data_IF_473774350647
#
_entry.id   IF_473774350647
#
_cell.length_a   1.000
_cell.length_b   1.000
_cell.length_c   1.000
_cell.angle_alpha   90.00
_cell.angle_beta   90.00
_cell.angle_gamma   90.00
#
_symmetry.space_group_name_H-M   'P 1'
#
loop_
_entity.id
_entity.type
_entity.pdbx_description
1 polymer ?
#
# COMPACT_ATOMS: atom_id res chain seq x y z
N UNK A 1 -4.31 -7.74 11.96
CA UNK A 1 -4.74 -6.26 12.92
C UNK A 1 -3.94 -5.52 12.36
N UNK A 2 -4.68 -4.42 12.04
CA UNK A 2 -4.01 -3.22 11.54
C UNK A 2 -4.59 -2.16 11.37
N UNK A 3 -3.75 -1.21 11.45
CA UNK A 3 -4.39 0.65 11.19
C UNK A 3 -4.51 0.85 10.14
N UNK A 4 -4.16 0.78 8.99
CA UNK A 4 -4.10 1.28 8.15
C UNK A 4 -4.20 0.66 6.98
N UNK A 5 -4.92 0.91 5.85
CA UNK A 5 -4.91 -0.06 4.94
C UNK A 5 -4.13 1.17 3.92
N UNK A 6 -2.99 0.47 2.68
CA UNK A 6 -1.74 1.07 1.33
C UNK A 6 -2.25 0.13 0.41
N UNK A 7 -2.73 0.91 -0.85
CA UNK A 7 -2.88 0.09 -1.77
C UNK A 7 -1.48 0.63 -2.51
N UNK A 8 -1.21 -0.62 -3.60
CA UNK A 8 -0.25 -0.09 -4.91
C UNK A 8 -0.60 0.35 -5.72
N UNK A 9 -0.03 1.60 -5.92
CA UNK A 9 -0.73 2.27 -7.50
C UNK A 9 0.32 1.97 -8.70
N UNK A 10 -1.08 1.61 -9.53
CA UNK A 10 -2.70 2.57 -9.71
C UNK A 10 -3.24 1.47 -9.31
N UNK A 11 -3.44 0.14 -9.57
CA UNK A 11 -4.19 -0.32 -9.79
C UNK A 11 -4.95 -1.39 -8.43
N UNK A 12 -4.20 -1.21 -7.22
CA UNK A 12 -4.65 -1.51 -5.96
C UNK A 12 -5.24 -0.65 -5.16
N UNK A 13 -5.07 0.98 -5.36
CA UNK A 13 -5.57 1.68 -5.04
C UNK A 13 -7.20 2.17 -4.84
N UNK A 14 -7.74 1.47 -5.98
CA UNK A 14 -9.74 1.36 -5.85
C UNK A 14 -9.41 -0.10 -4.50
N UNK A 15 -8.82 -0.52 -4.48
CA UNK A 15 -8.98 -2.17 -3.93
C UNK A 15 -9.20 -1.75 -2.19
N UNK A 16 -7.95 -1.11 -2.56
CA UNK A 16 -7.43 -0.51 -0.86
C UNK A 16 -8.63 0.27 -0.74
N UNK A 17 -8.99 1.41 -1.14
CA UNK A 17 -10.05 1.98 -1.18
C UNK A 17 -11.43 1.60 -0.40
N UNK A 18 -11.93 0.48 -1.13
CA UNK A 18 -13.00 -0.41 -0.63
C UNK A 18 -12.43 -1.02 0.27
N UNK A 19 -11.57 -1.55 1.06
CA UNK A 19 -11.43 -2.39 2.20
C UNK A 19 -11.16 -1.18 3.26
N UNK A 20 -10.61 0.18 3.27
CA UNK A 20 -10.66 1.06 3.65
C UNK A 20 -12.10 1.28 4.01
N UNK A 21 -12.61 1.55 3.59
CA UNK A 21 -14.24 2.31 3.90
C UNK A 21 -14.84 0.95 4.90
N UNK A 22 -15.05 -0.12 3.98
CA UNK A 22 -15.56 -1.11 4.85
C UNK A 22 -15.02 -1.60 6.22
N UNK A 23 -13.24 -1.34 6.43
CA UNK A 23 -13.08 -1.76 7.68
C UNK A 23 -13.15 -0.40 8.43
N UNK A 24 -13.24 0.48 8.11
CA UNK A 24 -13.61 2.15 8.49
C UNK A 24 -12.55 2.62 9.07
N UNK A 25 -10.78 2.33 8.96
CA UNK A 25 -9.80 2.47 8.78
C UNK A 25 -9.45 3.59 7.62
N UNK A 26 -8.60 4.14 7.71
CA UNK A 26 -7.32 5.52 6.74
C UNK A 26 -6.98 4.41 5.93
N UNK A 27 -6.28 5.29 4.44
CA UNK A 27 -5.87 4.67 3.64
C UNK A 27 -5.16 5.62 3.44
N UNK A 28 -3.99 5.05 2.53
CA UNK A 28 -2.65 5.91 2.22
C UNK A 28 -2.57 4.58 0.70
N UNK A 29 -1.77 5.05 -0.50
CA UNK A 29 -1.39 4.73 -1.34
C UNK A 29 0.45 4.66 -1.77
N UNK A 30 0.96 3.72 -2.11
CA UNK A 30 2.08 3.46 -2.39
C UNK A 30 2.74 3.81 -4.34
N UNK A 31 3.49 4.75 -4.55
CA UNK A 31 3.88 4.87 -5.70
C UNK A 31 4.38 4.06 -6.52
N UNK A 32 4.90 3.97 -7.42
CA UNK A 32 5.84 2.67 -8.03
C UNK A 32 7.16 3.18 -7.70
N UNK A 33 7.15 5.02 -7.61
CA UNK A 33 8.56 5.44 -7.85
C UNK A 33 8.46 6.71 -6.31
N UNK A 34 9.58 7.79 -6.47
CA UNK A 34 9.53 8.45 -5.61
C UNK A 34 9.27 9.99 -6.29
N UNK A 35 8.53 10.71 -6.00
CA UNK A 35 7.92 12.08 -6.83
C UNK A 35 9.20 12.61 -7.59
N UNK A 36 9.53 12.72 -8.60
CA UNK A 36 10.98 13.87 -8.72
C UNK A 36 10.46 15.16 -8.21
N UNK A 37 9.44 16.03 -7.76
CA UNK A 37 9.06 16.86 -6.80
C UNK A 37 8.98 17.18 -5.86
N UNK A 38 8.92 18.14 -5.60
CA UNK A 38 8.22 18.77 -4.39
C UNK A 38 8.43 17.60 -2.99
N UNK A 39 8.25 17.10 -1.78
CA UNK A 39 9.06 16.26 -0.89
C UNK A 39 9.33 15.46 -1.16
N UNK A 40 8.86 14.42 -2.44
CA UNK A 40 9.49 13.18 -2.87
C UNK A 40 9.20 11.65 -2.32
N UNK A 41 7.72 12.03 -1.55
CA UNK A 41 7.28 10.75 -0.73
C UNK A 41 6.81 9.66 -1.62
N UNK A 42 7.45 8.66 -1.38
CA UNK A 42 6.44 7.17 -2.24
C UNK A 42 5.01 6.90 -1.26
N UNK A 43 4.70 7.30 -0.10
CA UNK A 43 3.79 6.92 -0.21
C UNK A 43 2.83 8.39 0.38
N UNK A 44 1.46 8.40 0.01
CA UNK A 44 0.74 9.45 -0.08
C UNK A 44 -0.34 9.18 0.90
N UNK A 45 -0.98 9.87 1.52
CA UNK A 45 -2.24 9.39 2.27
C UNK A 45 -2.52 10.16 3.40
N UNK A 46 -3.06 9.34 4.60
CA UNK A 46 -3.16 9.58 6.48
C UNK A 46 -1.66 9.16 6.28
N UNK A 47 -1.87 10.05 7.54
CA UNK A 47 -0.35 9.41 8.81
C UNK A 47 0.07 8.33 8.41
N UNK A 48 0.72 7.61 8.45
CA UNK A 48 1.33 6.77 8.61
C UNK A 48 2.49 6.16 9.26
N UNK A 49 3.59 7.02 9.76
CA UNK A 49 4.51 6.14 10.75
C UNK A 49 4.39 6.02 12.10
N UNK A 50 4.84 3.93 12.10
CA UNK A 50 4.81 3.79 13.28
C UNK A 50 3.15 2.85 13.34
N UNK A 51 2.65 3.39 12.24
CA UNK A 51 1.28 2.61 11.62
C UNK A 51 1.57 0.73 11.26
N UNK A 52 0.41 -0.06 11.70
CA UNK A 52 0.25 -0.87 11.23
C UNK A 52 -0.03 -1.20 9.96
N UNK A 53 0.40 -1.95 8.84
CA UNK A 53 -0.21 -1.35 7.53
C UNK A 53 -0.23 -2.82 7.07
N UNK A 54 -1.52 -2.77 6.19
CA UNK A 54 -2.08 -4.13 5.55
C UNK A 54 -1.66 -3.27 4.06
N UNK A 55 -0.77 -4.43 2.88
CA UNK A 55 -0.80 -3.90 1.78
C UNK A 55 -1.33 -4.81 0.51
N UNK A 56 -2.17 -3.72 -0.16
CA UNK A 56 -3.09 -4.06 -1.47
C UNK A 56 -2.43 -4.50 -2.44
N UNK A 57 -2.63 -5.39 -3.53
CA UNK A 57 -1.58 -5.38 -4.50
C UNK A 57 -2.76 -6.25 -5.61
N UNK A 58 -2.98 -5.81 -6.55
CA UNK A 58 -4.00 -6.19 -7.71
C UNK A 58 -3.22 -7.53 -8.19
N UNK A 59 -2.17 -7.52 -8.32
CA UNK A 59 -1.26 -8.43 -9.08
C UNK A 59 0.12 -8.51 -8.77
N UNK A 60 0.77 -9.74 -8.53
CA UNK A 60 1.73 -10.08 -8.29
C UNK A 60 2.26 -10.90 -9.39
N UNK A 61 3.00 -10.33 -10.54
CA UNK A 61 3.42 -11.32 -11.34
C UNK A 61 5.01 -11.50 -11.18
N UNK A 62 6.11 -10.55 -11.48
CA UNK A 62 7.45 -10.92 -11.14
C UNK A 62 7.91 -10.95 -9.21
N UNK A 63 6.97 -10.17 -8.87
CA UNK A 63 7.52 -9.74 -7.08
C UNK A 63 8.32 -8.37 -6.86
N UNK A 64 8.71 -7.72 -8.40
CA UNK A 64 9.66 -6.56 -8.41
C UNK A 64 8.64 -5.18 -7.73
N UNK A 65 7.35 -5.46 -8.14
CA UNK A 65 7.12 -3.94 -7.67
C UNK A 65 6.47 -4.16 -6.25
N UNK A 66 6.36 -5.45 -5.70
CA UNK A 66 5.61 -6.04 -4.47
C UNK A 66 7.09 -5.95 -3.42
N UNK A 67 8.24 -5.85 -3.57
CA UNK A 67 9.52 -5.81 -3.21
C UNK A 67 9.67 -4.30 -2.83
N UNK A 68 9.39 -3.72 -4.20
CA UNK A 68 9.70 -2.15 -3.94
C UNK A 68 8.40 -1.54 -2.89
N UNK A 69 6.97 -1.88 -2.83
CA UNK A 69 6.42 -1.37 -1.99
C UNK A 69 6.79 -1.90 -0.64
N UNK A 70 6.98 -2.91 -0.50
CA UNK A 70 7.73 -3.54 0.92
C UNK A 70 8.56 -2.69 1.58
N UNK A 71 9.40 -2.31 0.70
CA UNK A 71 10.25 -1.86 0.93
C UNK A 71 10.46 0.00 1.31
N UNK A 72 9.30 0.84 0.70
CA UNK A 72 8.74 2.06 0.96
C UNK A 72 8.33 2.35 2.21
N UNK A 73 7.19 0.78 2.33
CA UNK A 73 6.72 1.03 3.33
C UNK A 73 7.39 0.98 4.85
N UNK A 74 8.26 0.16 4.82
CA UNK A 74 10.00 -0.12 5.96
C UNK A 74 10.34 1.69 5.84
N UNK A 75 10.47 1.77 4.74
CA UNK A 75 11.69 3.24 4.95
C UNK A 75 10.48 4.49 5.73
N UNK A 76 9.11 4.55 5.29
CA UNK A 76 8.52 5.05 5.47
C UNK A 76 7.85 4.67 7.19
N UNK A 77 8.46 3.96 7.82
CA UNK A 77 8.13 3.76 9.03
C UNK A 77 7.26 2.92 9.35
N UNK A 78 6.48 2.00 8.37
CA UNK A 78 5.30 1.28 8.82
C UNK A 78 5.95 0.14 9.00
N UNK A 79 4.67 -0.53 10.14
CA UNK A 79 4.84 -1.63 9.85
C UNK A 79 3.79 -2.74 9.27
N UNK A 80 4.64 -3.61 8.49
CA UNK A 80 3.75 -4.33 7.43
C UNK A 80 3.28 -5.44 8.24
N UNK A 81 2.31 -6.08 8.10
CA UNK A 81 0.98 -6.93 9.04
C UNK A 81 0.89 -8.11 7.60
N UNK A 82 0.71 -7.84 6.89
CA UNK A 82 -0.23 -8.60 5.88
C UNK A 82 0.35 -7.56 4.66
N UNK A 83 0.28 -8.34 3.37
CA UNK A 83 0.51 -8.08 2.15
C UNK A 83 -0.49 -9.23 1.33
N UNK A 84 -1.63 -8.45 0.48
CA UNK A 84 -2.85 -9.26 -0.02
C UNK A 84 -2.79 -9.04 -1.47
N UNK A 85 -2.73 -10.03 -2.19
CA UNK A 85 -3.30 -9.88 -3.66
C UNK A 85 -4.32 -10.15 -4.06
N UNK A 86 -5.33 -9.35 -4.86
CA UNK A 86 -6.66 -9.38 -4.93
C UNK A 86 -7.02 -9.82 -6.22
N UNK A 87 -6.41 -9.67 -7.02
CA UNK A 87 -6.70 -11.00 -8.58
C UNK A 87 -6.37 -11.92 -8.62
N UNK A 88 -5.45 -12.48 -7.93
CA UNK A 88 -5.45 -13.58 -7.66
C UNK A 88 -6.12 -14.84 -7.54
N UNK A 89 -7.27 -14.27 -6.39
CA UNK A 89 -8.66 -14.66 -6.07
C UNK A 89 -9.88 -15.14 -7.67
N UNK A 90 -9.83 -13.94 -8.43
CA UNK A 90 -10.57 -15.06 -9.21
C UNK A 90 -9.86 -14.90 -10.96
N UNK A 91 -8.98 -15.86 -10.73
CA UNK A 91 -8.23 -16.57 -11.78
C UNK A 91 -8.14 -18.06 -11.32
#
# INVERSE_FOLDING_TARGET
DFDIVAGTATAGIPWAAFIAQEMNVPMAYIRGEKKAHGAGRQIEGAEFEGKKVIIIEDLISTGGSSIKAVAAAREAGLEITNFVEVLKQYL
#
